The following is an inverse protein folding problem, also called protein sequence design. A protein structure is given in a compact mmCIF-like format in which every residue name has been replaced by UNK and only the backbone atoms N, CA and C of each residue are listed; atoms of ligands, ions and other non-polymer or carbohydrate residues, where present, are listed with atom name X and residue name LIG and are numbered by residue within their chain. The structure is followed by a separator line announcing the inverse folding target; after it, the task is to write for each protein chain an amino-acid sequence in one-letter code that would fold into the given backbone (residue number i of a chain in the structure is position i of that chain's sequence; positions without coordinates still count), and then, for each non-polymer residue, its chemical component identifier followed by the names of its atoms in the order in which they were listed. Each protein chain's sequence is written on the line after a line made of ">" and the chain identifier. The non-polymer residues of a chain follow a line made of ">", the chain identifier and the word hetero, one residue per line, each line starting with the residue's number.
data_IF_242397890047
#
_entry.id   IF_242397890047
#
_cell.length_a   1.000
_cell.length_b   1.000
_cell.length_c   1.000
_cell.angle_alpha   90.00
_cell.angle_beta   90.00
_cell.angle_gamma   90.00
#
_symmetry.space_group_name_H-M   'P 1'
#
loop_
_entity.id
_entity.type
_entity.pdbx_description
1 polymer ?
#
# COMPACT_ATOMS: atom_id res chain seq x y z
N UNK A 1 5.48 60.91 -3.55
CA UNK A 1 4.62 60.63 -4.40
C UNK A 1 3.48 60.35 -4.04
N UNK A 2 2.37 60.16 -5.55
CA UNK A 2 1.23 60.07 -5.20
C UNK A 2 0.35 58.68 -5.00
N UNK A 3 0.53 58.61 -3.70
CA UNK A 3 -0.14 57.11 -3.33
C UNK A 3 -1.25 56.66 -4.37
N UNK A 4 -1.64 57.49 -5.01
CA UNK A 4 -2.92 56.76 -6.64
C UNK A 4 -2.28 55.97 -7.63
N UNK A 5 -0.87 56.03 -7.33
CA UNK A 5 0.04 55.77 -8.48
C UNK A 5 0.34 54.14 -8.48
N UNK A 6 0.21 53.77 -7.06
CA UNK A 6 1.03 52.52 -6.20
C UNK A 6 0.32 51.94 -6.43
N UNK A 7 0.46 50.39 -7.26
CA UNK A 7 -0.58 49.04 -7.43
C UNK A 7 0.02 48.23 -6.07
N UNK A 8 -0.69 47.44 -5.43
CA UNK A 8 -0.47 46.43 -4.75
C UNK A 8 -0.36 45.05 -5.52
N UNK A 9 0.44 44.17 -5.85
CA UNK A 9 0.62 42.96 -5.81
C UNK A 9 -0.01 41.86 -4.77
N UNK A 10 -1.43 41.42 -5.29
CA UNK A 10 -1.60 40.31 -4.17
C UNK A 10 -1.31 39.27 -4.70
N UNK A 11 -1.21 37.87 -3.20
CA UNK A 11 -1.13 36.95 -3.22
C UNK A 11 -1.50 36.09 -4.86
N UNK A 12 -2.62 36.17 -5.10
CA UNK A 12 -3.33 35.74 -6.01
C UNK A 12 -2.37 36.04 -7.43
N UNK A 13 -1.67 37.09 -7.61
CA UNK A 13 -1.39 38.13 -8.82
C UNK A 13 -2.06 38.99 -9.37
N UNK A 14 -2.95 39.13 -8.73
CA UNK A 14 -4.04 40.40 -8.73
C UNK A 14 -3.73 41.53 -8.18
N UNK A 15 -3.68 42.93 -8.61
CA UNK A 15 -3.65 44.26 -8.73
C UNK A 15 -4.80 45.00 -8.29
N UNK A 16 -4.52 45.60 -6.79
CA UNK A 16 -5.24 46.43 -6.01
C UNK A 16 -4.87 47.72 -6.32
N UNK A 17 -5.36 49.19 -6.43
CA UNK A 17 -4.87 50.21 -5.52
C UNK A 17 -4.45 50.53 -3.88
N UNK A 18 -3.21 50.65 -4.06
CA UNK A 18 -2.58 51.26 -2.76
C UNK A 18 -3.81 52.02 -1.24
N UNK A 19 -3.92 51.02 -0.73
CA UNK A 19 -4.99 52.10 0.25
C UNK A 19 -4.01 52.04 2.08
N UNK A 20 -3.95 52.97 2.76
CA UNK A 20 -3.09 53.74 3.61
C UNK A 20 -3.99 53.40 4.82
N UNK A 21 -5.70 53.26 4.33
CA UNK A 21 -6.87 52.96 5.50
C UNK A 21 -6.60 51.16 6.39
N UNK A 22 -6.37 50.25 4.94
CA UNK A 22 -5.62 48.64 5.08
C UNK A 22 -4.72 48.66 5.90
N UNK A 23 -3.53 49.57 6.22
CA UNK A 23 -2.51 49.54 7.20
C UNK A 23 -2.65 49.92 8.52
N UNK A 24 -3.59 50.61 8.47
CA UNK A 24 -4.00 51.85 9.66
C UNK A 24 -4.59 50.60 10.47
N UNK A 25 -6.12 49.93 9.70
CA UNK A 25 -6.26 49.06 10.10
C UNK A 25 -5.88 47.77 10.90
N UNK A 26 -4.74 47.39 9.62
CA UNK A 26 -3.91 46.04 10.43
C UNK A 26 -3.23 46.53 11.65
N UNK A 27 -2.55 47.13 12.03
CA UNK A 27 -1.74 48.14 13.18
C UNK A 27 -2.66 48.14 14.13
N UNK A 28 -3.87 48.81 13.63
CA UNK A 28 -5.01 48.87 15.34
C UNK A 28 -5.23 47.71 15.78
N UNK A 29 -5.80 46.23 14.78
CA UNK A 29 -5.54 44.87 15.18
C UNK A 29 -4.66 44.42 16.26
N UNK A 30 -3.37 45.22 15.82
CA UNK A 30 -2.11 43.87 16.66
C UNK A 30 -2.67 44.92 18.22
N UNK A 31 -2.47 46.72 18.07
CA UNK A 31 -2.70 47.25 19.51
C UNK A 31 -3.98 46.72 20.13
N UNK A 32 -5.21 46.60 19.84
CA UNK A 32 -5.99 46.34 20.51
C UNK A 32 -6.01 44.81 20.95
N UNK A 33 -5.17 43.93 20.11
CA UNK A 33 -4.83 41.98 20.55
C UNK A 33 -3.96 42.79 21.71
N UNK A 34 -2.97 43.73 21.81
CA UNK A 34 -2.37 43.87 22.99
C UNK A 34 -3.21 44.48 24.58
N UNK A 35 -4.34 44.66 24.14
CA UNK A 35 -5.05 45.44 25.54
C UNK A 35 -4.67 47.01 24.76
N UNK A 36 -4.54 47.84 23.95
CA UNK A 36 -4.10 49.10 23.37
C UNK A 36 -4.91 49.74 23.07
N UNK A 37 -5.79 50.72 23.34
CA UNK A 37 -6.77 50.99 22.58
C UNK A 37 -6.95 53.00 22.46
N UNK A 38 -5.82 53.40 22.73
CA UNK A 38 -5.41 55.04 22.79
C UNK A 38 -4.56 55.28 22.26
N UNK A 39 -3.86 54.69 21.07
CA UNK A 39 -2.78 54.76 20.25
C UNK A 39 -2.82 54.95 18.66
N UNK A 40 -4.07 55.78 18.66
CA UNK A 40 -4.52 56.45 17.36
C UNK A 40 -3.27 56.92 16.46
N UNK A 41 -3.14 58.69 16.66
CA UNK A 41 -1.74 59.03 16.74
C UNK A 41 -0.66 58.20 16.17
N UNK A 42 0.19 57.40 17.09
CA UNK A 42 1.16 56.51 16.89
C UNK A 42 0.72 55.89 15.48
N UNK A 43 -0.35 54.78 15.37
CA UNK A 43 -0.64 54.25 14.62
C UNK A 43 -0.81 54.78 13.32
N UNK A 44 -1.77 55.83 13.06
CA UNK A 44 -1.26 56.97 12.21
C UNK A 44 -0.34 57.09 11.60
N UNK A 45 0.94 57.72 12.54
CA UNK A 45 2.39 57.75 12.08
C UNK A 45 3.23 56.73 11.70
N UNK A 46 2.86 55.55 12.67
CA UNK A 46 3.65 54.29 11.63
C UNK A 46 3.37 53.98 10.41
N UNK A 47 1.71 54.29 10.01
CA UNK A 47 1.42 53.82 8.56
C UNK A 47 1.61 54.99 7.33
N UNK A 48 2.16 56.00 7.50
CA UNK A 48 2.29 56.92 7.39
C UNK A 48 3.76 56.94 7.00
N UNK A 49 4.87 56.80 7.74
CA UNK A 49 5.99 56.09 7.90
C UNK A 49 6.23 54.60 6.76
N UNK A 50 5.15 54.10 6.90
CA UNK A 50 5.17 52.73 6.10
C UNK A 50 5.21 53.56 4.73
N UNK A 51 4.15 54.24 4.31
CA UNK A 51 3.38 54.40 2.91
C UNK A 51 4.67 55.87 2.16
N UNK A 52 5.31 56.12 3.18
CA UNK A 52 6.55 57.16 2.84
C UNK A 52 7.53 55.83 2.27
N UNK A 53 8.42 54.96 2.80
CA UNK A 53 9.29 54.16 2.84
C UNK A 53 8.93 53.49 1.07
N UNK A 54 8.09 53.54 0.61
CA UNK A 54 6.92 52.67 -0.75
C UNK A 54 7.87 53.34 -1.70
N UNK A 55 8.84 53.46 -2.08
CA UNK A 55 9.24 54.13 -3.28
C UNK A 55 9.58 53.22 -5.29
N UNK A 56 8.97 52.25 -4.85
CA UNK A 56 8.35 51.13 -6.55
C UNK A 56 7.13 51.81 -6.61
N UNK A 57 6.75 51.50 -8.02
CA UNK A 57 5.30 51.96 -8.62
C UNK A 57 4.52 50.32 -7.81
N UNK A 58 4.69 49.21 -7.84
CA UNK A 58 4.65 48.25 -7.44
C UNK A 58 5.09 47.41 -6.13
N UNK A 59 4.33 47.15 -5.29
CA UNK A 59 4.94 46.44 -4.38
C UNK A 59 3.94 45.44 -3.93
N UNK A 60 4.17 44.53 -3.23
CA UNK A 60 3.23 43.43 -3.07
C UNK A 60 3.01 43.50 -1.29
N UNK A 61 2.24 42.51 -1.06
CA UNK A 61 1.28 42.66 0.33
C UNK A 61 2.51 42.10 0.82
N UNK A 62 3.11 41.10 0.99
CA UNK A 62 4.18 40.61 1.95
C UNK A 62 5.50 42.15 1.66
N UNK A 63 5.61 42.70 0.93
CA UNK A 63 6.60 43.63 1.21
C UNK A 63 6.12 45.02 1.93
N UNK A 64 4.89 45.01 2.01
CA UNK A 64 4.15 45.86 2.89
C UNK A 64 4.09 45.54 4.70
N UNK A 65 3.92 44.30 4.61
CA UNK A 65 3.92 43.90 5.71
C UNK A 65 5.02 43.81 6.52
N UNK A 66 6.29 43.62 6.02
CA UNK A 66 7.20 43.66 6.38
C UNK A 66 7.91 45.22 6.58
N UNK A 67 7.26 46.32 5.83
CA UNK A 67 7.98 47.05 6.32
C UNK A 67 7.07 47.31 7.38
N UNK A 68 6.01 47.07 7.78
CA UNK A 68 4.71 47.22 8.90
C UNK A 68 5.69 46.98 9.64
N UNK A 69 6.15 45.43 9.82
CA UNK A 69 6.92 44.94 10.84
C UNK A 69 8.20 45.41 11.21
N UNK A 70 9.05 46.15 10.73
CA UNK A 70 10.45 46.67 11.30
C UNK A 70 9.80 47.93 11.72
N UNK A 71 8.52 48.93 10.90
CA UNK A 71 8.22 50.17 12.25
C UNK A 71 7.69 49.85 13.48
N UNK A 72 6.87 49.06 13.07
CA UNK A 72 6.59 48.16 14.57
C UNK A 72 7.55 47.91 15.95
N UNK A 73 8.51 46.98 15.24
CA UNK A 73 9.57 46.51 15.98
C UNK A 73 10.46 47.61 16.65
N UNK A 74 10.82 49.13 16.25
CA UNK A 74 11.35 50.17 15.87
C UNK A 74 10.83 50.90 17.40
N UNK A 75 9.24 50.59 17.57
CA UNK A 75 8.52 51.89 17.74
C UNK A 75 7.76 50.95 19.16
N UNK A 76 7.60 50.25 18.53
CA UNK A 76 7.03 48.89 20.36
C UNK A 76 7.20 47.73 19.85
N UNK A 77 8.33 46.86 20.09
CA UNK A 77 8.62 45.34 20.36
C UNK A 77 7.68 44.50 20.65
N UNK A 78 6.89 44.85 21.65
CA UNK A 78 5.70 44.24 22.24
C UNK A 78 4.25 43.61 21.15
N UNK A 79 4.09 44.82 20.64
CA UNK A 79 3.20 44.94 19.44
C UNK A 79 3.69 44.38 18.29
N UNK A 80 5.07 44.18 17.59
CA UNK A 80 5.58 43.85 16.72
C UNK A 80 5.56 42.50 16.98
N UNK A 81 5.90 41.64 17.97
CA UNK A 81 5.59 40.39 17.98
C UNK A 81 4.27 39.75 18.11
N UNK A 82 3.35 40.63 18.52
CA UNK A 82 1.83 40.57 18.27
C UNK A 82 1.48 40.60 16.59
N UNK A 83 2.11 41.13 16.07
CA UNK A 83 1.57 41.20 14.69
C UNK A 83 2.21 39.90 13.98
N UNK A 84 3.95 40.18 13.87
CA UNK A 84 4.47 38.73 13.09
C UNK A 84 3.69 37.46 13.60
N UNK A 85 3.34 37.36 15.00
CA UNK A 85 2.62 36.21 15.52
C UNK A 85 1.16 35.86 14.72
N UNK A 86 0.53 36.82 14.66
CA UNK A 86 -0.89 36.86 13.96
C UNK A 86 -0.77 36.91 12.45
N UNK A 87 0.04 37.59 11.59
CA UNK A 87 0.62 37.69 10.56
C UNK A 87 0.79 35.83 10.02
N UNK A 88 1.69 35.15 10.75
CA UNK A 88 2.30 34.03 10.65
C UNK A 88 1.14 32.80 10.83
N UNK A 89 0.02 33.11 12.12
CA UNK A 89 -1.03 31.94 12.00
C UNK A 89 -1.97 32.39 10.99
N UNK A 90 -2.10 33.93 10.45
CA UNK A 90 -2.94 33.72 9.28
C UNK A 90 -2.61 33.16 8.09
N UNK A 91 -0.89 32.86 8.07
CA UNK A 91 -0.47 32.37 6.65
C UNK A 91 -0.46 31.18 6.66
N UNK A 92 -0.46 30.40 8.42
CA UNK A 92 -0.77 28.98 7.83
C UNK A 92 -1.92 28.32 7.65
N UNK A 93 -3.15 29.20 8.51
CA UNK A 93 -4.54 28.99 8.66
C UNK A 93 -5.20 29.40 6.82
N UNK A 94 -4.45 30.03 5.94
CA UNK A 94 -4.75 30.34 4.32
C UNK A 94 -4.23 28.99 4.11
N UNK A 95 -2.84 28.94 4.03
CA UNK A 95 -2.29 27.29 3.35
C UNK A 95 -3.11 26.09 4.10
N UNK A 96 -3.86 26.10 5.08
CA UNK A 96 -4.60 24.75 5.72
C UNK A 96 -5.81 24.55 4.16
N UNK A 97 -6.43 25.91 4.67
CA UNK A 97 -7.64 26.34 3.75
C UNK A 97 -7.53 26.02 2.59
N UNK A 98 -6.12 26.23 1.87
CA UNK A 98 -6.48 26.13 0.34
C UNK A 98 -6.11 24.76 -0.10
N UNK A 99 -5.14 24.16 0.88
CA UNK A 99 -4.57 22.90 0.71
C UNK A 99 -6.10 22.30 0.51
N UNK A 100 -6.97 22.52 1.30
CA UNK A 100 -7.99 21.40 1.64
C UNK A 100 -9.43 21.21 0.77
N UNK A 101 -9.22 23.09 0.61
CA UNK A 101 -10.43 23.07 -0.63
C UNK A 101 -9.60 23.13 -1.96
N UNK A 102 -8.45 23.13 -2.31
CA UNK A 102 -8.03 22.92 -3.81
C UNK A 102 -7.84 20.84 -4.21
N UNK A 103 -7.81 20.72 -2.87
CA UNK A 103 -7.93 19.12 -2.99
C UNK A 103 -9.38 18.80 -3.02
N UNK A 104 -10.38 19.27 -2.32
CA UNK A 104 -11.95 18.84 -2.69
C UNK A 104 -11.96 19.62 -4.19
N UNK A 105 -11.79 20.54 -4.48
CA UNK A 105 -12.18 20.91 -5.92
C UNK A 105 -11.50 20.01 -7.26
N UNK A 106 -9.98 19.57 -6.90
CA UNK A 106 -9.90 18.47 -7.32
C UNK A 106 -10.79 17.37 -7.41
N UNK A 107 -10.93 16.85 -6.50
CA UNK A 107 -11.61 15.25 -6.54
C UNK A 107 -13.27 15.74 -7.08
N UNK A 108 -13.92 16.62 -7.02
CA UNK A 108 -14.72 17.20 -7.59
C UNK A 108 -15.12 17.85 -8.80
N UNK A 109 -14.11 18.14 -9.42
CA UNK A 109 -14.65 18.90 -10.55
C UNK A 109 -13.77 18.27 -11.54
N UNK A 110 -13.06 17.10 -11.54
CA UNK A 110 -12.04 16.31 -12.86
C UNK A 110 -13.02 15.57 -13.30
N UNK A 111 -12.90 15.63 -14.52
CA UNK A 111 -13.17 14.88 -15.49
C UNK A 111 -12.80 13.40 -15.22
N UNK A 112 -14.06 12.39 -15.27
CA UNK A 112 -13.59 10.95 -14.74
C UNK A 112 -12.44 9.83 -15.67
N UNK A 113 -11.70 10.82 -16.91
CA UNK A 113 -10.46 10.26 -18.11
C UNK A 113 -9.01 10.70 -17.49
N UNK A 114 -8.82 11.83 -16.28
CA UNK A 114 -7.78 12.08 -16.07
C UNK A 114 -6.64 10.88 -15.82
N UNK A 115 -5.73 10.53 -16.64
CA UNK A 115 -5.10 9.44 -15.81
C UNK A 115 -3.90 10.00 -14.83
N UNK A 116 -3.62 11.21 -15.07
CA UNK A 116 -2.71 11.61 -13.45
C UNK A 116 -3.49 11.26 -12.00
N UNK A 117 -4.53 11.20 -12.28
CA UNK A 117 -5.53 10.91 -10.91
C UNK A 117 -5.26 9.30 -10.58
N UNK A 118 -5.27 8.68 -11.58
CA UNK A 118 -5.21 7.02 -11.74
C UNK A 118 -3.65 6.57 -10.67
N UNK A 119 -3.98 6.27 -9.45
CA UNK A 119 -3.09 5.13 -8.43
C UNK A 119 -3.71 3.71 -9.17
N UNK A 120 -2.14 3.74 -9.50
CA UNK A 120 -2.44 1.90 -9.73
C UNK A 120 -2.79 1.35 -8.71
N UNK A 121 -2.96 1.20 -7.64
CA UNK A 121 -3.61 0.73 -6.43
C UNK A 121 -4.87 0.84 -5.91
N UNK A 122 -5.46 2.34 -6.19
CA UNK A 122 -7.07 2.34 -6.12
C UNK A 122 -7.67 3.45 -7.34
N UNK A 123 -9.23 2.69 -7.10
CA UNK A 123 -9.76 4.25 -8.34
C UNK A 123 -10.26 5.03 -7.79
N UNK A 124 -9.68 6.02 -8.39
CA UNK A 124 -10.40 7.62 -7.93
C UNK A 124 -11.64 7.60 -8.16
N UNK A 125 -12.42 6.91 -9.14
CA UNK A 125 -13.93 6.83 -9.78
C UNK A 125 -14.71 6.27 -8.83
N UNK A 126 -14.21 5.78 -7.77
CA UNK A 126 -15.67 5.20 -6.71
C UNK A 126 -15.14 6.14 -5.92
N UNK A 127 -16.72 6.21 -5.02
CA UNK A 127 -16.28 7.10 -3.42
C UNK A 127 -15.83 6.80 -2.85
N UNK A 128 -15.63 5.50 -2.40
CA UNK A 128 -14.58 5.11 -1.75
C UNK A 128 -13.14 5.36 -1.86
N UNK A 129 -12.65 5.55 -3.38
CA UNK A 129 -11.11 5.84 -3.87
C UNK A 129 -11.12 7.37 -3.46
N UNK A 130 -12.24 8.51 -3.78
CA UNK A 130 -12.39 9.77 -3.44
C UNK A 130 -12.06 10.24 -2.09
N UNK A 131 -12.54 9.22 -0.88
CA UNK A 131 -12.33 9.30 -0.21
C UNK A 131 -10.70 9.54 0.63
N UNK A 132 -10.52 8.15 -0.34
CA UNK A 132 -8.92 7.82 0.16
C UNK A 132 -8.29 8.61 -0.40
N UNK A 133 -8.45 9.14 -1.78
CA UNK A 133 -7.18 10.23 -2.08
C UNK A 133 -7.52 11.43 -1.41
N UNK A 134 -8.56 12.01 -1.16
CA UNK A 134 -8.29 13.47 -0.37
C UNK A 134 -7.92 12.89 1.34
N UNK A 135 -7.90 11.47 2.02
CA UNK A 135 -7.45 11.23 3.31
C UNK A 135 -5.76 11.21 2.95
N UNK A 136 -5.11 10.88 2.05
CA UNK A 136 -4.29 10.56 1.14
C UNK A 136 -3.69 12.00 1.09
N UNK A 137 -4.07 13.25 0.54
CA UNK A 137 -3.39 14.66 0.24
C UNK A 137 -3.49 15.19 1.82
N UNK A 138 -4.53 15.17 2.64
CA UNK A 138 -4.56 15.62 4.17
C UNK A 138 -3.21 15.00 4.56
N UNK A 139 -3.48 13.58 4.40
CA UNK A 139 -2.31 13.39 5.49
C UNK A 139 -0.55 13.52 5.00
N UNK A 140 -0.28 13.74 3.53
CA UNK A 140 0.78 13.76 3.20
C UNK A 140 1.35 15.56 3.50
N UNK A 141 0.03 16.64 3.33
CA UNK A 141 0.38 17.96 3.96
C UNK A 141 0.61 18.00 5.30
N UNK A 142 -0.24 17.34 6.11
CA UNK A 142 0.05 16.77 7.88
C UNK A 142 1.26 16.75 7.75
N UNK A 143 1.86 15.44 7.14
CA UNK A 143 3.48 14.83 7.43
C UNK A 143 4.98 15.73 7.21
N UNK A 144 4.14 16.90 6.11
CA UNK A 144 4.79 17.57 6.05
C UNK A 144 5.20 18.72 6.24
N UNK A 145 4.41 19.28 7.08
CA UNK A 145 4.15 20.41 8.08
C UNK A 145 4.70 19.89 9.70
N UNK A 146 4.21 19.14 9.89
CA UNK A 146 4.64 18.28 11.32
C UNK A 146 5.12 17.42 11.96
N UNK A 147 5.37 16.76 10.75
CA UNK A 147 6.21 15.68 10.83
C UNK A 147 7.74 15.36 10.89
N UNK A 148 7.69 16.18 9.16
CA UNK A 148 9.39 16.05 8.72
C UNK A 148 9.58 17.40 8.87
N UNK A 149 11.01 17.75 9.16
CA UNK A 149 12.04 18.31 9.61
C UNK A 149 11.43 19.56 8.75
N UNK A 150 11.42 20.67 8.86
CA UNK A 150 11.63 21.92 7.89
C UNK A 150 12.37 22.44 6.57
N UNK A 151 13.73 21.34 7.16
CA UNK A 151 14.88 21.67 6.19
C UNK A 151 14.46 20.56 5.08
N UNK A 152 13.78 19.15 5.72
CA UNK A 152 13.62 18.03 5.11
C UNK A 152 12.71 18.22 3.74
N UNK A 153 11.44 18.63 4.47
CA UNK A 153 10.18 19.22 3.72
C UNK A 153 10.36 20.18 2.50
N UNK A 154 11.07 21.15 3.21
CA UNK A 154 11.44 22.01 2.13
C UNK A 154 12.46 21.08 0.75
N UNK A 155 13.32 20.90 1.46
CA UNK A 155 13.72 19.66 0.14
C UNK A 155 12.86 18.70 -0.81
N UNK A 156 12.00 18.21 0.01
CA UNK A 156 11.31 16.99 -0.35
C UNK A 156 9.86 18.35 -1.60
N UNK A 157 10.15 19.93 -1.51
CA UNK A 157 9.04 20.72 -1.98
C UNK A 157 9.90 20.88 -3.13
N UNK A 158 11.01 21.37 -3.35
CA UNK A 158 11.69 22.04 -3.93
C UNK A 158 12.63 21.28 -4.80
N UNK A 159 12.44 19.60 -4.77
CA UNK A 159 12.99 18.21 -5.86
C UNK A 159 14.00 17.73 -5.96
N UNK A 160 14.45 18.95 -4.53
CA UNK A 160 16.25 18.23 -4.05
C UNK A 160 16.31 16.53 -3.83
N UNK A 161 15.03 16.10 -2.85
CA UNK A 161 14.84 14.72 -2.45
C UNK A 161 13.74 14.08 -2.46
N UNK A 162 13.30 13.54 -2.76
CA UNK A 162 11.82 12.45 -2.58
C UNK A 162 11.94 11.61 -1.62
N UNK A 163 10.67 11.85 -0.85
CA UNK A 163 9.93 11.50 0.18
C UNK A 163 8.87 10.52 0.07
N UNK A 164 9.64 9.11 0.11
CA UNK A 164 8.15 8.30 -0.81
C UNK A 164 7.60 7.65 0.40
N UNK A 165 6.02 7.39 0.19
CA UNK A 165 4.46 7.12 0.77
C UNK A 165 4.26 8.10 2.09
N UNK A 166 4.36 9.83 1.95
CA UNK A 166 4.10 10.73 3.04
C UNK A 166 3.31 10.58 3.24
N UNK A 167 1.67 10.09 2.54
CA UNK A 167 0.64 9.70 3.09
C UNK A 167 0.34 8.83 4.24
N UNK A 168 1.17 7.75 3.84
CA UNK A 168 1.16 6.72 5.15
C UNK A 168 2.40 7.16 6.41
N UNK A 169 3.18 7.78 5.89
CA UNK A 169 4.12 8.29 7.06
C UNK A 169 3.58 8.63 8.59
N UNK A 170 2.64 8.65 8.79
CA UNK A 170 2.23 9.16 10.40
C UNK A 170 1.66 7.66 10.70
N UNK A 171 1.17 6.82 9.74
CA UNK A 171 0.94 5.82 10.35
C UNK A 171 2.07 4.54 11.25
N UNK A 172 3.34 5.31 10.68
CA UNK A 172 4.17 3.89 10.77
C UNK A 172 4.32 2.77 10.55
N UNK A 173 4.02 2.57 9.66
CA UNK A 173 3.47 1.20 8.85
C UNK A 173 4.85 0.47 8.12
N UNK A 174 5.17 -0.43 7.92
CA UNK A 174 6.17 -1.05 7.21
C UNK A 174 5.78 -0.59 5.28
N UNK A 175 6.50 -0.70 4.62
CA UNK A 175 6.06 -0.35 2.76
C UNK A 175 7.10 -2.00 2.26
N UNK A 176 6.38 -2.36 1.64
CA UNK A 176 7.13 -3.50 0.26
C UNK A 176 7.73 -4.26 1.02
N UNK A 177 7.04 -5.83 1.33
CA UNK A 177 7.07 -6.64 1.79
C UNK A 177 7.57 -8.20 1.20
N UNK A 178 8.21 -8.94 1.56
CA UNK A 178 8.36 -10.09 1.46
C UNK A 178 7.77 -11.55 2.12
N UNK A 179 6.91 -12.62 1.61
CA UNK A 179 6.77 -13.64 2.28
C UNK A 179 7.92 -14.87 2.38
N UNK A 180 7.80 -15.37 3.86
CA UNK A 180 8.60 -16.47 3.72
C UNK A 180 7.10 -17.36 4.04
N UNK A 181 7.14 -18.08 2.97
CA UNK A 181 5.31 -18.89 2.42
C UNK A 181 6.01 -20.71 3.32
N UNK A 182 7.37 -20.29 3.41
CA UNK A 182 7.51 -22.02 3.79
C UNK A 182 7.09 -21.78 5.23
N UNK A 183 7.65 -20.55 6.05
CA UNK A 183 7.53 -20.88 7.71
C UNK A 183 6.04 -20.60 7.79
N UNK A 184 5.46 -19.69 7.18
CA UNK A 184 3.74 -19.60 7.23
C UNK A 184 3.12 -20.93 7.13
N UNK A 185 3.38 -21.68 6.16
CA UNK A 185 2.74 -22.98 6.03
C UNK A 185 3.42 -24.13 6.75
N UNK A 186 4.07 -23.84 7.24
CA UNK A 186 4.61 -24.95 8.50
C UNK A 186 4.42 -24.64 10.01
N UNK A 187 4.13 -23.90 10.34
CA UNK A 187 3.30 -23.11 11.61
C UNK A 187 1.72 -22.94 11.30
N UNK A 188 1.37 -22.39 10.13
CA UNK A 188 0.28 -21.87 9.97
C UNK A 188 -0.13 -20.42 10.70
N UNK A 189 -0.96 -19.97 11.00
CA UNK A 189 -1.19 -18.14 11.41
C UNK A 189 -2.43 -18.10 11.94
N UNK A 190 -2.35 -16.96 12.80
CA UNK A 190 -3.54 -16.27 13.36
C UNK A 190 -4.26 -15.12 12.74
N UNK A 191 -5.56 -14.87 13.12
CA UNK A 191 -6.40 -13.82 12.20
C UNK A 191 -7.11 -13.58 13.82
N UNK A 192 -7.37 -11.98 13.00
CA UNK A 192 -8.45 -11.69 14.46
C UNK A 192 -9.76 -12.75 13.98
N UNK A 193 -9.72 -13.22 13.14
CA UNK A 193 -11.29 -14.11 13.06
C UNK A 193 -10.83 -15.18 12.55
N UNK A 194 -9.86 -16.28 12.98
CA UNK A 194 -9.58 -17.67 13.27
C UNK A 194 -7.96 -17.89 12.82
N UNK A 195 -7.87 -19.34 12.93
CA UNK A 195 -7.09 -19.91 12.65
C UNK A 195 -6.22 -20.31 11.96
N UNK A 196 -5.18 -20.43 10.90
CA UNK A 196 -5.31 -20.94 9.86
C UNK A 196 -3.95 -22.39 9.81
N UNK A 197 -4.49 -23.56 9.21
CA UNK A 197 -3.84 -24.49 9.89
C UNK A 197 -2.57 -24.89 8.73
N UNK A 198 -1.31 -25.52 8.46
CA UNK A 198 -0.75 -25.89 7.48
C UNK A 198 -1.30 -26.46 6.44
N UNK A 199 -1.48 -26.53 5.26
CA UNK A 199 -2.51 -26.83 3.96
C UNK A 199 -1.56 -28.30 3.50
N UNK A 200 -2.80 -28.80 2.81
CA UNK A 200 -2.52 -30.52 3.13
C UNK A 200 -2.53 -30.96 1.41
N UNK A 201 -3.06 -29.52 0.30
CA UNK A 201 -3.19 -29.57 -0.83
C UNK A 201 -2.80 -28.54 -1.87
N UNK A 202 -2.23 -28.78 -3.29
CA UNK A 202 -2.17 -27.66 -3.88
C UNK A 202 -3.20 -26.56 -3.77
N UNK A 203 -4.47 -27.00 -4.25
CA UNK A 203 -5.60 -25.79 -3.93
C UNK A 203 -5.47 -24.94 -2.38
N UNK A 204 -5.22 -25.54 -0.88
CA UNK A 204 -5.25 -25.17 -0.14
C UNK A 204 -3.36 -24.38 0.23
N UNK A 205 -2.86 -24.38 -0.63
CA UNK A 205 -1.35 -23.51 -0.51
C UNK A 205 -1.69 -21.96 -1.33
N UNK A 206 -2.54 -22.58 -2.40
CA UNK A 206 -3.00 -21.28 -3.60
C UNK A 206 -4.10 -20.15 -2.74
N UNK A 207 -4.93 -21.08 -1.89
CA UNK A 207 -5.75 -20.25 -1.41
C UNK A 207 -5.00 -19.44 0.21
N UNK A 208 -4.30 -20.04 0.79
CA UNK A 208 -3.63 -19.40 2.06
C UNK A 208 -2.11 -18.16 1.94
N UNK A 209 -1.52 -18.13 0.16
CA UNK A 209 -1.09 -17.63 -0.11
C UNK A 209 -1.98 -16.14 -0.42
N UNK A 210 -3.19 -16.45 -1.10
CA UNK A 210 -4.27 -15.54 -1.77
C UNK A 210 -4.38 -14.59 -0.05
N UNK A 211 -5.25 -15.80 0.67
CA UNK A 211 -5.43 -15.07 2.46
C UNK A 211 -4.21 -14.09 2.56
N UNK A 212 -3.01 -14.28 2.76
CA UNK A 212 -1.69 -13.86 3.53
C UNK A 212 -1.67 -12.74 2.52
N UNK A 213 -1.59 -12.80 1.37
CA UNK A 213 -1.53 -10.69 0.95
C UNK A 213 -2.81 -10.38 1.19
N UNK A 214 -4.12 -10.77 0.93
CA UNK A 214 -5.38 -10.05 1.34
C UNK A 214 -5.43 -9.34 2.53
N UNK A 215 -5.33 -10.34 3.76
CA UNK A 215 -4.87 -10.17 4.85
C UNK A 215 -4.12 -8.92 5.13
N UNK A 216 -2.64 -8.79 4.59
CA UNK A 216 -1.55 -7.82 5.34
C UNK A 216 -1.81 -6.96 4.63
N UNK A 217 -2.66 -6.64 3.34
CA UNK A 217 -2.73 -5.63 2.15
C UNK A 217 -3.53 -4.20 3.17
N UNK A 218 -4.75 -5.09 4.63
CA UNK A 218 -5.16 -3.47 5.54
C UNK A 218 -3.87 -2.87 6.61
N UNK A 219 -3.00 -4.28 6.90
CA UNK A 219 -2.04 -3.75 7.95
C UNK A 219 -0.72 -3.07 6.91
N UNK A 220 -0.45 -2.52 6.05
CA UNK A 220 0.85 -2.02 5.01
C UNK A 220 0.39 -1.77 3.93
N UNK A 221 1.20 -0.59 3.32
CA UNK A 221 1.08 0.05 2.42
C UNK A 221 1.98 -0.67 1.48
N UNK A 222 2.43 -0.87 0.37
CA UNK A 222 2.91 -0.70 -1.17
C UNK A 222 3.20 -2.29 -1.22
N UNK A 223 3.81 -2.89 -2.13
CA UNK A 223 4.05 -3.97 -2.82
C UNK A 223 4.44 -5.22 -1.86
N UNK A 224 4.22 -6.29 -2.31
CA UNK A 224 3.69 -7.34 -1.45
C UNK A 224 4.28 -8.35 -2.39
N UNK A 225 5.05 -9.41 -1.80
CA UNK A 225 5.82 -10.25 -2.91
C UNK A 225 6.27 -11.69 -2.41
N UNK A 226 6.50 -12.37 -3.45
CA UNK A 226 6.76 -14.25 -2.66
C UNK A 226 7.89 -13.92 -3.38
N UNK A 227 9.51 -14.07 -2.78
CA UNK A 227 10.52 -14.47 -3.63
C UNK A 227 10.47 -15.68 -4.58
N UNK A 228 9.99 -16.47 -4.29
CA UNK A 228 10.23 -18.07 -4.80
C UNK A 228 8.99 -19.08 -4.59
N UNK A 229 7.69 -18.51 -5.41
CA UNK A 229 6.87 -19.32 -5.39
C UNK A 229 6.67 -20.67 -5.47
N UNK A 230 7.03 -20.89 -6.58
CA UNK A 230 7.53 -22.06 -7.28
C UNK A 230 7.99 -23.11 -6.21
N UNK A 231 9.07 -22.83 -5.38
CA UNK A 231 9.36 -24.14 -4.32
C UNK A 231 8.65 -23.36 -3.08
N UNK A 232 7.86 -22.67 -2.85
CA UNK A 232 6.89 -23.08 -1.67
C UNK A 232 5.47 -23.59 -2.14
N UNK A 233 5.22 -23.69 -3.20
CA UNK A 233 4.19 -24.63 -3.98
C UNK A 233 4.14 -25.71 -4.19
N UNK A 234 5.49 -26.56 -4.17
CA UNK A 234 6.19 -27.95 -4.93
C UNK A 234 5.39 -28.88 -3.58
N UNK A 235 5.84 -28.47 -2.44
CA UNK A 235 5.22 -29.41 -0.96
C UNK A 235 3.99 -29.48 -1.40
N UNK A 236 3.04 -28.51 -1.73
CA UNK A 236 1.29 -28.77 -2.05
C UNK A 236 1.39 -29.28 -3.25
N UNK A 237 1.75 -29.61 -4.03
CA UNK A 237 1.78 -30.07 -5.80
C UNK A 237 2.21 -31.73 -5.44
N UNK A 238 3.14 -32.29 -4.37
CA UNK A 238 3.22 -33.63 -4.13
C UNK A 238 2.58 -34.18 -2.95
N UNK A 239 2.08 -33.32 -2.05
CA UNK A 239 0.88 -33.76 -1.39
C UNK A 239 -0.21 -34.03 -2.19
N UNK A 240 -0.82 -33.31 -3.06
CA UNK A 240 -1.45 -33.70 -3.79
C UNK A 240 -1.72 -34.77 -4.48
N UNK A 241 -0.09 -35.20 -5.29
CA UNK A 241 -0.36 -36.56 -5.78
C UNK A 241 -0.07 -37.65 -4.71
N UNK A 242 0.24 -37.50 -3.56
CA UNK A 242 0.63 -38.48 -2.74
C UNK A 242 -1.34 -38.72 -2.29
N UNK A 243 -2.20 -37.64 -2.52
CA UNK A 243 -3.50 -38.21 -1.47
C UNK A 243 -4.47 -38.50 -3.31
N UNK A 244 -3.98 -38.85 -4.87
CA UNK A 244 -4.23 -39.03 -5.71
C UNK A 244 -3.65 -40.44 -6.17
N UNK A 245 -2.46 -40.78 -5.61
CA UNK A 245 -2.01 -42.21 -5.15
C UNK A 245 -2.65 -43.24 -4.15
N UNK A 246 -2.86 -42.33 -2.82
CA UNK A 246 -3.60 -43.24 -2.44
C UNK A 246 -4.87 -43.50 -2.64
N UNK A 247 -5.69 -42.81 -3.24
CA UNK A 247 -6.73 -42.58 -3.52
C UNK A 247 -6.76 -43.94 -4.77
N UNK A 248 -5.97 -43.98 -5.51
CA UNK A 248 -6.14 -45.07 -7.06
C UNK A 248 -5.61 -46.36 -5.99
N UNK A 249 -4.68 -46.10 -4.95
CA UNK A 249 -4.34 -47.94 -4.63
C UNK A 249 -5.19 -48.72 -3.76
N UNK A 250 -6.47 -47.56 -3.22
CA UNK A 250 -7.20 -47.37 -2.24
C UNK A 250 -8.10 -48.36 -3.51
N UNK A 251 -9.24 -47.93 -4.50
CA UNK A 251 -9.51 -48.07 -5.55
C UNK A 251 -9.64 -49.21 -5.92
N UNK A 252 -8.07 -49.66 -6.49
CA UNK A 252 -7.72 -50.90 -6.89
C UNK A 252 -7.68 -52.13 -5.88
N UNK A 253 -7.33 -51.62 -4.83
CA UNK A 253 -7.49 -53.25 -3.49
C UNK A 253 -9.54 -53.25 -3.39
N UNK A 254 -10.14 -51.89 -3.29
CA UNK A 254 -11.63 -52.45 -3.14
C UNK A 254 -12.02 -53.34 -4.30
N UNK A 255 -11.60 -53.16 -5.68
CA UNK A 255 -12.06 -54.10 -7.24
C UNK A 255 -11.35 -55.19 -6.85
N UNK A 256 -10.01 -55.76 -6.61
CA UNK A 256 -10.02 -56.96 -6.22
C UNK A 256 -10.18 -57.41 -5.27
N UNK A 257 -11.34 -57.24 -3.79
CA UNK A 257 -11.68 -57.44 -2.79
C UNK A 257 -10.80 -57.74 -1.85
N UNK A 258 -9.90 -57.24 -1.59
CA UNK A 258 -8.22 -57.61 -1.30
C UNK A 258 -8.17 -56.96 -0.06
N UNK A 259 -8.08 -57.25 1.04
CA UNK A 259 -8.04 -56.98 2.60
C UNK A 259 -7.05 -55.48 2.60
N UNK A 260 -7.72 -54.45 2.28
CA UNK A 260 -6.77 -53.34 2.12
C UNK A 260 -6.56 -52.52 3.21
N UNK A 261 -5.40 -52.47 3.12
CA UNK A 261 -4.36 -51.36 4.48
C UNK A 261 -5.66 -50.39 5.12
N UNK A 262 -5.35 -49.86 6.13
CA UNK A 262 -6.28 -48.57 6.60
C UNK A 262 -5.58 -47.36 5.37
N UNK A 263 -7.12 -46.82 4.88
CA UNK A 263 -6.13 -45.21 4.34
C UNK A 263 -4.71 -44.55 5.16
N UNK A 264 -5.02 -44.32 6.74
CA UNK A 264 -4.20 -44.08 7.41
C UNK A 264 -2.37 -44.44 7.32
N UNK A 265 -2.56 -46.10 6.89
CA UNK A 265 -1.04 -46.69 6.54
C UNK A 265 -0.93 -46.44 5.15
N UNK A 266 -2.32 -46.87 4.55
CA UNK A 266 -1.32 -46.31 2.88
C UNK A 266 -1.01 -44.54 3.01
N UNK A 267 -0.93 -43.70 3.44
CA UNK A 267 -0.72 -42.63 3.51
C UNK A 267 0.78 -42.69 3.89
N UNK A 268 0.93 -43.38 5.22
CA UNK A 268 2.46 -43.20 5.98
C UNK A 268 3.12 -44.36 4.75
N UNK A 269 3.07 -45.12 4.04
CA UNK A 269 3.81 -45.64 2.78
C UNK A 269 4.16 -45.01 1.62
N UNK A 270 2.91 -44.40 1.09
CA UNK A 270 3.49 -42.98 -0.08
C UNK A 270 4.10 -41.62 0.72
N UNK A 271 3.79 -41.49 1.88
CA UNK A 271 5.05 -40.66 2.29
C UNK A 271 6.51 -40.78 2.71
N UNK A 272 6.77 -42.18 2.69
CA UNK A 272 8.24 -42.93 3.09
C UNK A 272 8.71 -42.75 1.69
N UNK A 273 7.48 -44.00 0.78
CA UNK A 273 8.59 -44.39 -0.43
C UNK A 273 8.40 -43.17 -1.94
N UNK A 274 7.44 -42.06 -1.62
CA UNK A 274 7.36 -41.10 -2.51
C UNK A 274 7.70 -39.77 -2.55
N UNK A 275 8.89 -40.12 -2.83
CA UNK A 275 9.49 -38.82 -2.60
C UNK A 275 9.22 -37.28 -3.51
N UNK A 276 9.06 -37.69 -4.65
CA UNK A 276 8.56 -36.77 -5.91
C UNK A 276 7.52 -37.56 -6.87
N UNK A 277 6.90 -36.86 -7.33
CA UNK A 277 6.05 -37.22 -8.40
C UNK A 277 6.39 -37.73 -9.96
N UNK A 278 7.79 -37.79 -9.85
CA UNK A 278 8.52 -38.34 -11.19
C UNK A 278 8.58 -39.83 -10.95
N UNK A 279 8.29 -40.37 -12.30
CA UNK A 279 8.48 -41.94 -11.81
C UNK A 279 9.89 -42.48 -12.32
N UNK A 280 10.32 -43.07 -11.51
CA UNK A 280 11.39 -44.32 -11.86
C UNK A 280 11.20 -45.69 -11.70
N UNK A 281 11.56 -46.60 -12.27
CA UNK A 281 11.77 -48.12 -12.28
C UNK A 281 12.10 -47.87 -10.73
N UNK A 282 13.08 -48.03 -10.21
CA UNK A 282 13.25 -47.85 -9.22
C UNK A 282 12.69 -47.34 -7.76
N UNK A 283 11.94 -46.31 -7.93
CA UNK A 283 10.85 -45.64 -7.30
C UNK A 283 9.07 -46.83 -7.22
N UNK A 284 9.44 -47.12 -8.11
CA UNK A 284 7.83 -48.36 -8.51
C UNK A 284 8.26 -49.40 -7.99
N UNK A 285 8.90 -50.04 -7.89
CA UNK A 285 9.73 -50.95 -7.08
C UNK A 285 9.84 -51.24 -6.15
N UNK A 286 10.60 -49.78 -5.45
CA UNK A 286 10.59 -49.60 -3.91
C UNK A 286 8.79 -49.64 -3.21
N UNK A 287 7.82 -48.82 -3.91
CA UNK A 287 7.06 -48.31 -3.75
C UNK A 287 6.16 -49.90 -3.66
N UNK A 288 6.10 -50.52 -4.86
CA UNK A 288 5.74 -51.81 -5.26
C UNK A 288 6.12 -53.30 -3.96
N UNK A 289 6.88 -52.73 -3.18
CA UNK A 289 7.57 -54.05 -2.06
C UNK A 289 6.80 -53.40 -0.76
N UNK A 290 6.83 -52.20 -0.79
CA UNK A 290 6.23 -51.93 0.45
C UNK A 290 4.51 -51.93 0.34
N UNK A 291 4.27 -51.71 -0.59
CA UNK A 291 2.86 -52.24 -0.60
C UNK A 291 2.19 -53.86 -0.72
N UNK A 292 3.39 -54.47 -1.62
CA UNK A 292 3.47 -56.04 -1.35
C UNK A 292 3.52 -56.13 0.03
N UNK A 293 4.47 -55.76 1.10
CA UNK A 293 4.60 -56.52 2.40
C UNK A 293 3.58 -56.12 3.39
N UNK A 294 2.55 -55.00 2.52
CA UNK A 294 1.35 -54.83 3.50
C UNK A 294 -0.03 -55.37 3.48
N UNK A 295 0.54 -56.61 2.26
CA UNK A 295 -0.68 -57.62 1.99
C UNK A 295 -1.93 -57.46 0.79
N UNK A 296 -0.86 -56.24 -0.28
CA UNK A 296 -1.67 -55.70 -1.98
C UNK A 296 -0.83 -56.20 -2.38
N UNK A 297 -1.96 -57.05 -3.18
CA UNK A 297 -1.51 -57.36 -4.44
C UNK A 297 -1.69 -56.99 -5.85
N UNK A 298 -0.71 -55.89 -5.99
CA UNK A 298 -0.40 -54.94 -7.26
C UNK A 298 0.34 -55.72 -8.27
N UNK A 299 0.10 -54.94 -9.45
CA UNK A 299 1.18 -55.69 -10.25
C UNK A 299 2.48 -53.99 -10.39
N UNK A 300 3.25 -54.38 -11.48
CA UNK A 300 4.13 -52.92 -11.39
C UNK A 300 2.96 -52.61 -12.88
N UNK A 301 2.72 -52.72 -13.42
CA UNK A 301 1.63 -52.45 -14.66
C UNK A 301 0.42 -51.44 -14.22
N UNK A 302 0.09 -52.05 -12.92
CA UNK A 302 -1.34 -51.45 -12.52
C UNK A 302 -0.69 -50.24 -11.75
N UNK A 303 0.53 -50.61 -10.56
CA UNK A 303 1.12 -49.01 -10.35
C UNK A 303 1.21 -47.84 -11.15
N UNK A 304 2.23 -48.32 -12.22
CA UNK A 304 2.28 -47.60 -13.09
C UNK A 304 1.06 -46.28 -13.84
N UNK A 305 0.46 -47.12 -14.28
CA UNK A 305 -1.12 -46.87 -14.56
C UNK A 305 -1.65 -45.94 -13.17
N UNK A 306 -1.80 -45.95 -12.16
CA UNK A 306 -2.63 -45.15 -11.05
C UNK A 306 -1.15 -43.92 -10.57
N UNK A 307 -0.06 -44.27 -11.10
CA UNK A 307 0.72 -43.40 -11.05
C UNK A 307 0.65 -42.00 -11.95
N UNK A 308 0.34 -42.32 -12.94
CA UNK A 308 -0.05 -41.55 -14.86
C UNK A 308 -1.19 -41.02 -14.03
N UNK A 309 -2.16 -41.76 -13.61
CA UNK A 309 -3.32 -41.12 -13.71
C UNK A 309 -3.20 -39.74 -12.35
N UNK A 310 -2.32 -40.15 -11.10
CA UNK A 310 -1.61 -39.34 -9.89
C UNK A 310 -1.43 -37.83 -10.75
N UNK A 311 -0.82 -38.38 -11.34
CA UNK A 311 0.05 -37.12 -12.12
C UNK A 311 -0.79 -35.95 -12.90
N UNK A 312 -1.53 -37.24 -13.59
CA UNK A 312 -2.87 -36.05 -14.52
C UNK A 312 -3.94 -35.65 -13.98
N UNK A 313 -4.36 -36.05 -12.50
CA UNK A 313 -4.76 -35.61 -11.60
C UNK A 313 -4.51 -33.72 -10.57
N UNK A 314 -3.30 -34.56 -10.46
CA UNK A 314 -2.73 -33.31 -10.02
C UNK A 314 -2.32 -32.21 -10.99
N UNK A 315 -2.03 -32.63 -12.20
CA UNK A 315 -1.43 -31.15 -13.03
C UNK A 315 -2.85 -30.57 -12.58
N UNK A 316 -3.81 -31.35 -13.20
CA UNK A 316 -5.37 -30.53 -13.43
C UNK A 316 -5.67 -29.73 -12.16
N UNK A 317 -5.30 -30.40 -11.11
CA UNK A 317 -5.56 -29.81 -9.68
C UNK A 317 -4.75 -28.34 -9.18
N UNK A 318 -3.37 -28.52 -9.78
CA UNK A 318 -2.63 -27.21 -10.16
C UNK A 318 -2.97 -26.40 -11.17
N UNK A 319 -3.45 -26.55 -12.36
CA UNK A 319 -3.76 -25.72 -13.14
C UNK A 319 -4.90 -24.93 -12.36
N UNK A 320 -6.14 -25.46 -12.14
CA UNK A 320 -7.20 -25.15 -11.08
C UNK A 320 -6.55 -23.75 -9.89
N UNK A 321 -5.75 -24.47 -9.28
CA UNK A 321 -5.08 -23.88 -7.79
C UNK A 321 -4.47 -22.21 -8.71
N UNK A 322 -3.80 -22.28 -9.45
CA UNK A 322 -3.01 -21.22 -10.16
C UNK A 322 -3.63 -20.45 -11.01
N UNK A 323 -4.71 -20.69 -11.16
CA UNK A 323 -5.82 -19.70 -11.97
C UNK A 323 -6.67 -19.28 -10.86
N UNK A 324 -6.99 -19.89 -9.97
CA UNK A 324 -7.62 -19.63 -8.80
C UNK A 324 -7.01 -18.45 -7.49
N UNK A 325 -5.61 -18.91 -7.84
CA UNK A 325 -4.59 -18.00 -7.46
C UNK A 325 -4.70 -16.26 -7.57
N UNK A 326 -4.37 -16.74 -9.36
CA UNK A 326 -4.66 -15.01 -10.35
C UNK A 326 -5.72 -14.86 -10.21
N UNK A 327 -6.58 -15.10 -10.49
CA UNK A 327 -8.05 -14.76 -10.24
C UNK A 327 -8.42 -14.27 -9.02
N UNK A 328 -8.41 -14.65 -8.06
CA UNK A 328 -8.26 -13.89 -6.65
C UNK A 328 -8.07 -12.99 -6.28
N UNK A 329 -6.41 -12.95 -6.49
CA UNK A 329 -5.78 -11.37 -6.57
C UNK A 329 -5.83 -10.31 -7.68
N UNK A 330 -6.24 -10.69 -8.77
CA UNK A 330 -7.09 -9.68 -9.62
C UNK A 330 -8.64 -8.94 -9.39
N UNK A 331 -9.14 -9.98 -8.66
CA UNK A 331 -10.64 -9.70 -8.55
C UNK A 331 -11.01 -9.06 -7.16
N UNK A 332 -10.08 -9.93 -6.03
CA UNK A 332 -11.05 -9.64 -4.61
C UNK A 332 -10.24 -8.66 -4.47
N UNK A 333 -11.25 -7.33 -4.53
CA UNK A 333 -10.61 -5.75 -3.64
C UNK A 333 -10.77 -5.97 -2.30
N UNK A 334 -9.77 -4.86 -1.86
CA UNK A 334 -9.71 -5.07 -0.53
C UNK A 334 -10.76 -4.14 0.33
N UNK A 335 -10.69 -4.42 1.80
CA UNK A 335 -11.76 -3.38 2.22
C UNK A 335 -11.75 -1.93 2.43
N UNK A 336 -10.50 -1.59 1.79
CA UNK A 336 -10.59 0.03 1.39
C UNK A 336 -11.21 0.53 0.01
N UNK A 337 -12.13 0.06 -0.70
CA UNK A 337 -12.83 0.36 -1.39
C UNK A 337 -12.48 -0.03 -3.16
N UNK A 338 -12.40 -1.27 -3.60
CA UNK A 338 -11.51 -0.75 -4.83
C UNK A 338 -9.92 -1.16 -5.15
N UNK A 339 -8.95 -1.18 -3.67
CA UNK A 339 -7.86 -1.63 -3.94
C UNK A 339 -7.47 -2.80 -4.32
N UNK A 340 -7.14 -3.01 -5.59
CA UNK A 340 -6.53 -4.37 -5.54
C UNK A 340 -5.22 -4.75 -5.04
N UNK A 341 -5.11 -6.03 -4.61
CA UNK A 341 -3.49 -6.22 -4.21
C UNK A 341 -2.50 -6.06 -5.01
N UNK A 342 -2.07 -5.08 -4.60
CA UNK A 342 -0.64 -4.95 -5.29
C UNK A 342 0.84 -6.07 -5.09
N UNK A 343 0.83 -7.21 -5.97
CA UNK A 343 1.30 -8.28 -5.72
C UNK A 343 2.41 -8.78 -6.84
N UNK A 344 3.72 -9.21 -6.43
CA UNK A 344 4.17 -10.18 -7.39
C UNK A 344 4.83 -11.52 -6.39
N UNK A 345 4.91 -12.38 -7.66
CA UNK A 345 5.63 -13.77 -7.80
C UNK A 345 7.35 -13.83 -8.30
N UNK A 346 7.80 -14.13 -7.89
CA UNK A 346 8.98 -14.69 -8.28
C UNK A 346 9.09 -16.38 -8.28
N UNK A 347 9.55 -16.55 -9.44
CA UNK A 347 9.41 -18.31 -9.72
C UNK A 347 10.90 -18.14 -10.94
N UNK A 348 11.04 -20.17 -10.97
CA UNK A 348 11.79 -20.57 -11.87
C UNK A 348 13.45 -21.30 -11.30
N UNK A 349 13.54 -20.88 -9.41
CA UNK A 349 14.53 -20.94 -8.73
C UNK A 349 14.42 -22.83 -8.56
N UNK A 350 12.84 -23.34 -8.35
CA UNK A 350 12.94 -24.45 -7.83
C UNK A 350 12.54 -25.67 -9.34
N UNK A 351 14.36 -26.59 -9.31
CA UNK A 351 13.69 -27.25 -10.38
C UNK A 351 13.56 -28.80 -10.14
N UNK A 352 13.08 -28.76 -9.29
CA UNK A 352 11.94 -30.40 -8.35
C UNK A 352 11.00 -30.13 -9.80
N UNK A 353 10.50 -31.71 -10.19
CA UNK A 353 9.50 -31.96 -10.79
C UNK A 353 7.94 -31.28 -10.67
N UNK A 354 7.97 -30.99 -8.93
CA UNK A 354 6.81 -30.16 -8.94
C UNK A 354 7.02 -28.55 -8.78
N UNK A 355 7.97 -28.36 -8.79
CA UNK A 355 8.11 -26.73 -8.33
C UNK A 355 7.98 -26.31 -10.68
N UNK A 356 8.61 -27.19 -10.95
CA UNK A 356 8.58 -26.92 -12.33
C UNK A 356 6.92 -27.25 -13.12
N UNK A 357 5.96 -28.33 -12.42
CA UNK A 357 4.92 -27.85 -12.61
C UNK A 357 4.02 -26.44 -12.29
N UNK A 358 4.09 -26.25 -11.35
CA UNK A 358 3.75 -24.93 -10.52
C UNK A 358 4.09 -23.72 -11.63
N UNK A 359 5.33 -23.69 -12.06
CA UNK A 359 5.43 -22.47 -12.85
C UNK A 359 5.07 -22.90 -14.20
N UNK A 360 4.70 -23.97 -14.78
CA UNK A 360 4.25 -24.31 -16.32
C UNK A 360 2.74 -24.36 -15.85
N UNK A 361 1.75 -24.04 -15.07
CA UNK A 361 0.37 -23.85 -14.54
C UNK A 361 0.49 -22.16 -14.57
N UNK A 362 1.16 -21.67 -14.01
CA UNK A 362 1.27 -20.39 -13.69
C UNK A 362 1.44 -19.34 -15.18
N UNK A 363 1.90 -20.01 -16.37
CA UNK A 363 2.20 -19.58 -17.11
C UNK A 363 1.49 -19.77 -18.47
N UNK A 364 0.59 -21.07 -18.29
CA UNK A 364 -0.66 -21.14 -19.23
C UNK A 364 -2.10 -20.95 -18.51
#
# INVERSE_FOLDING_TARGET
>A
MDYAQISIIKRDGKTEPFSLEKIVRAITKAYRAGGITDREQTIARIASDVASSITKPEISVEEIQDLVEERLMGQDPSIAKRYIIYREWRNVERDRRSTIKGVMDGIVTVERNDINLSNANMSSHTPAGQMMTFASEITKDYALKYLVGVRHGRAHRDGDIHIHDLDYYPTKTTTCIQYDLEDIYRRGFHTKNGSVRTPQSIQSYATLATIVFQTNQNEQHGGQSIPAFDRFMAPGVLKTFRKHLVEGIAFLAALKESAAPERAQLKTLCAEHVPTIEASDERLADLLQALSAAGLGITEKELRQIWDHACDATRRETHQAMEGFLHNLNTMHSRGGNQVVFSSVNYGTDTSPEGRMVIKNVLL
#
